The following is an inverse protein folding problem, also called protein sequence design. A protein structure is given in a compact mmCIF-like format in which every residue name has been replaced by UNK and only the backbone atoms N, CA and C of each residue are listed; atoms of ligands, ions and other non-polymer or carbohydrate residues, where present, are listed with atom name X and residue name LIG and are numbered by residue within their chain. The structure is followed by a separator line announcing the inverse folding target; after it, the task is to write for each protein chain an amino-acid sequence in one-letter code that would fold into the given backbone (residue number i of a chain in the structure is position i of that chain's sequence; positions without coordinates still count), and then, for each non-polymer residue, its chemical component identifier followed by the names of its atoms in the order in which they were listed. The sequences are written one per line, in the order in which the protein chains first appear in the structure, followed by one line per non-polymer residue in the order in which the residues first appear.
data_IF_083435725847
#
_entry.id   IF_083435725847
#
_cell.length_a   1.000
_cell.length_b   1.000
_cell.length_c   1.000
_cell.angle_alpha   90.00
_cell.angle_beta   90.00
_cell.angle_gamma   90.00
#
_symmetry.space_group_name_H-M   'P 1'
#
loop_
_entity.id
_entity.type
_entity.pdbx_description
1 polymer ?
#
# COMPACT_ATOMS: atom_id res chain seq x y z
N UNK A 1 26.91 -15.94 0.35
CA UNK A 1 27.46 -14.04 1.16
C UNK A 1 25.38 -13.91 1.37
N UNK A 2 24.53 -14.20 0.36
CA UNK A 2 23.14 -13.45 1.00
C UNK A 2 22.66 -14.28 2.52
N UNK A 3 22.44 -15.39 2.23
CA UNK A 3 22.33 -15.86 3.58
C UNK A 3 22.78 -15.19 4.91
N UNK A 4 23.62 -15.37 5.26
CA UNK A 4 24.68 -14.70 6.61
C UNK A 4 24.39 -12.95 6.68
N UNK A 5 23.92 -12.77 5.82
CA UNK A 5 22.87 -10.64 5.86
C UNK A 5 21.97 -11.26 6.80
N UNK A 6 21.09 -11.76 5.97
CA UNK A 6 19.62 -11.99 6.82
C UNK A 6 19.86 -12.60 8.59
N UNK A 7 20.31 -13.07 8.91
CA UNK A 7 20.77 -13.87 10.21
C UNK A 7 21.49 -12.51 11.08
N UNK A 8 21.83 -11.78 10.64
CA UNK A 8 22.26 -10.09 11.02
C UNK A 8 21.41 -8.79 11.55
N UNK A 9 20.26 -9.33 10.64
CA UNK A 9 18.96 -8.33 10.50
C UNK A 9 18.42 -8.27 11.95
N UNK A 10 18.08 -7.37 12.70
CA UNK A 10 17.39 -7.71 13.83
C UNK A 10 16.15 -6.36 14.24
N UNK A 11 15.12 -6.95 15.07
CA UNK A 11 14.02 -6.04 15.15
C UNK A 11 13.81 -5.54 16.65
N UNK A 12 13.11 -3.90 15.91
CA UNK A 12 12.98 -3.31 17.33
C UNK A 12 11.76 -2.74 17.34
N UNK A 13 10.36 -3.85 17.86
CA UNK A 13 8.84 -3.97 18.17
C UNK A 13 8.63 -4.27 19.47
N UNK A 14 7.63 -3.55 19.68
CA UNK A 14 6.71 -3.68 20.99
C UNK A 14 6.91 -4.70 21.98
N UNK A 15 6.76 -5.94 21.49
CA UNK A 15 7.69 -7.09 22.68
C UNK A 15 8.64 -7.88 22.25
N UNK A 16 9.35 -7.39 21.27
CA UNK A 16 10.80 -7.85 20.82
C UNK A 16 11.94 -6.80 20.74
N UNK A 17 12.75 -6.67 21.41
CA UNK A 17 14.25 -6.18 21.54
C UNK A 17 15.26 -7.00 20.88
N UNK A 18 15.93 -7.29 19.58
CA UNK A 18 16.56 -7.96 19.38
C UNK A 18 17.76 -7.57 18.82
N UNK A 19 18.41 -6.11 19.32
CA UNK A 19 18.98 -5.21 18.81
C UNK A 19 20.63 -5.43 19.00
N UNK A 20 21.70 -5.07 18.28
CA UNK A 20 22.68 -5.53 18.15
C UNK A 20 23.05 -6.50 16.70
N UNK A 21 22.69 -6.17 15.83
CA UNK A 21 22.95 -6.69 14.50
C UNK A 21 22.96 -5.45 13.35
N UNK A 22 24.04 -5.87 12.04
CA UNK A 22 24.49 -5.25 11.70
C UNK A 22 23.35 -4.61 11.17
N UNK A 23 22.25 -4.36 10.92
CA UNK A 23 21.04 -3.67 10.50
C UNK A 23 20.16 -4.36 11.70
N UNK A 24 18.98 -2.98 12.10
CA UNK A 24 18.31 -3.09 13.08
C UNK A 24 17.16 -2.81 11.77
N UNK A 25 16.09 -2.94 12.09
CA UNK A 25 14.61 -2.42 11.86
C UNK A 25 13.95 -1.96 13.37
N UNK A 26 13.18 -0.66 13.37
CA UNK A 26 12.96 -0.48 14.16
C UNK A 26 11.26 0.01 13.39
N UNK A 27 10.18 0.13 14.46
CA UNK A 27 8.92 0.57 14.42
C UNK A 27 9.09 2.09 15.28
N UNK A 28 8.95 3.29 14.92
CA UNK A 28 8.97 4.24 15.79
C UNK A 28 8.39 4.61 16.69
N UNK A 29 7.06 4.20 17.16
CA UNK A 29 6.59 3.63 18.27
C UNK A 29 7.78 2.91 19.64
N UNK A 30 8.52 2.10 19.10
CA UNK A 30 9.43 1.15 19.92
C UNK A 30 10.41 2.20 20.16
N UNK A 31 10.83 2.87 19.27
CA UNK A 31 12.11 3.98 19.93
C UNK A 31 11.57 4.96 20.96
N UNK A 32 10.34 4.42 21.82
CA UNK A 32 10.14 5.76 23.24
C UNK A 32 9.62 4.76 24.24
N UNK A 33 10.34 5.35 25.55
CA UNK A 33 10.49 4.42 26.93
C UNK A 33 9.61 5.53 27.96
N UNK A 34 9.28 4.82 28.86
CA UNK A 34 8.54 6.11 30.06
C UNK A 34 7.46 6.29 29.72
N UNK A 35 6.31 6.89 30.69
CA UNK A 35 5.25 7.79 30.41
C UNK A 35 5.48 9.21 29.29
N UNK A 36 6.35 9.68 29.60
CA UNK A 36 7.00 10.98 29.12
C UNK A 36 7.45 10.77 27.50
N UNK A 37 7.04 9.32 27.60
CA UNK A 37 7.57 8.97 25.47
C UNK A 37 8.88 9.55 25.73
N UNK A 38 10.07 9.39 26.39
CA UNK A 38 11.69 9.74 25.85
C UNK A 38 12.24 8.49 24.88
N UNK A 39 12.78 9.26 23.94
CA UNK A 39 13.74 8.50 23.41
C UNK A 39 14.95 7.76 23.82
N UNK A 40 14.72 6.50 23.20
CA UNK A 40 15.79 5.30 23.57
C UNK A 40 16.81 5.99 23.86
N UNK A 41 18.11 5.81 24.04
CA UNK A 41 19.76 6.56 24.14
C UNK A 41 20.61 5.78 23.16
N UNK A 42 19.82 4.03 23.21
CA UNK A 42 20.57 3.52 21.85
C UNK A 42 20.11 4.17 20.23
N UNK A 43 19.22 5.13 20.30
CA UNK A 43 19.05 5.85 19.12
C UNK A 43 20.36 6.32 18.66
N UNK A 44 21.06 6.84 19.63
CA UNK A 44 22.39 7.78 19.24
C UNK A 44 23.89 6.70 18.79
N UNK A 45 23.49 5.52 19.35
CA UNK A 45 24.65 4.66 18.62
C UNK A 45 24.94 4.16 16.96
N UNK A 46 23.71 4.87 16.30
CA UNK A 46 23.55 3.92 14.84
C UNK A 46 24.63 4.96 14.11
N UNK A 47 25.24 4.83 13.26
CA UNK A 47 25.96 5.22 12.28
C UNK A 47 25.33 6.04 11.12
N UNK A 48 24.28 4.91 10.91
CA UNK A 48 23.14 5.21 9.47
C UNK A 48 21.85 5.35 9.97
N UNK A 49 20.78 6.25 9.66
CA UNK A 49 19.36 5.99 9.27
C UNK A 49 18.99 5.84 8.18
N UNK A 50 18.07 4.85 8.04
CA UNK A 50 17.33 4.82 7.15
C UNK A 50 15.95 5.83 7.63
N UNK A 51 15.09 6.24 6.99
CA UNK A 51 13.32 6.30 7.44
C UNK A 51 13.07 6.01 6.33
N UNK A 52 11.82 4.63 6.61
CA UNK A 52 10.87 4.57 5.65
C UNK A 52 9.82 5.00 5.60
N UNK A 53 9.12 5.59 4.44
CA UNK A 53 7.63 6.48 4.32
C UNK A 53 8.03 7.72 4.92
N UNK A 54 9.13 8.21 4.86
CA UNK A 54 9.24 9.49 5.91
C UNK A 54 8.56 10.87 5.77
N UNK A 55 7.31 10.55 5.16
CA UNK A 55 6.07 11.50 4.53
C UNK A 55 5.16 11.39 5.49
N UNK A 56 5.12 10.16 6.00
CA UNK A 56 4.19 9.76 7.12
C UNK A 56 4.15 10.06 7.95
N UNK A 57 5.49 10.64 8.78
CA UNK A 57 6.10 10.85 9.86
C UNK A 57 5.26 11.71 10.63
N UNK A 58 4.25 12.22 11.51
CA UNK A 58 4.20 12.55 12.49
C UNK A 58 5.33 13.89 12.75
N UNK A 59 5.26 15.16 12.46
CA UNK A 59 6.66 15.68 12.56
C UNK A 59 6.70 16.34 13.78
N UNK A 60 6.58 16.15 14.80
CA UNK A 60 6.77 16.26 16.36
C UNK A 60 6.98 14.79 16.73
N UNK A 61 6.42 13.64 16.85
CA UNK A 61 7.54 12.22 17.07
C UNK A 61 8.52 12.18 15.91
N UNK A 62 8.38 12.15 14.95
CA UNK A 62 9.82 12.21 14.40
C UNK A 62 10.68 12.87 14.72
N UNK A 63 10.82 14.48 15.24
CA UNK A 63 11.28 15.41 15.04
C UNK A 63 12.27 15.15 16.78
N UNK A 64 11.55 14.24 17.91
CA UNK A 64 11.86 13.85 18.98
C UNK A 64 12.79 13.31 18.88
N UNK A 65 12.67 12.00 17.94
CA UNK A 65 14.03 10.81 17.69
C UNK A 65 15.15 11.86 17.07
N UNK A 66 14.67 12.17 15.97
CA UNK A 66 16.25 12.91 15.13
C UNK A 66 17.06 14.07 15.92
N UNK A 67 16.20 14.23 16.72
CA UNK A 67 17.16 15.29 17.70
C UNK A 67 18.19 14.72 18.52
N UNK A 68 17.73 13.19 18.57
CA UNK A 68 18.69 12.71 19.76
C UNK A 68 19.62 11.26 18.56
N UNK A 69 19.53 11.63 17.33
CA UNK A 69 20.28 10.69 16.41
C UNK A 69 21.37 11.04 15.91
N UNK A 70 22.58 10.93 16.30
CA UNK A 70 24.14 11.09 16.37
C UNK A 70 24.61 10.64 14.87
N UNK A 71 23.62 10.27 14.16
CA UNK A 71 24.38 9.21 12.80
C UNK A 71 24.79 10.11 11.60
N UNK A 72 25.52 9.42 11.36
CA UNK A 72 26.83 10.30 10.13
C UNK A 72 26.02 10.49 8.82
N UNK A 73 25.14 9.70 8.83
CA UNK A 73 24.10 9.55 7.29
C UNK A 73 23.16 9.42 7.70
N UNK A 74 22.17 10.14 6.97
CA UNK A 74 20.80 9.96 7.59
C UNK A 74 19.75 9.97 6.08
N UNK A 75 19.10 9.57 5.41
CA UNK A 75 17.87 8.91 4.02
C UNK A 75 17.03 8.81 4.68
N UNK A 76 15.86 9.49 4.22
CA UNK A 76 14.70 9.66 3.88
C UNK A 76 14.21 9.09 2.72
N UNK A 77 13.33 7.99 2.26
CA UNK A 77 12.87 7.85 1.61
C UNK A 77 11.22 7.58 1.35
N UNK A 78 10.61 7.68 0.30
CA UNK A 78 9.81 8.09 0.02
C UNK A 78 8.70 8.01 -1.54
N UNK A 79 8.06 7.00 -1.55
CA UNK A 79 7.36 7.17 -3.04
C UNK A 79 6.72 8.53 -3.20
N UNK A 80 6.47 9.41 -2.43
CA UNK A 80 5.77 10.76 -2.58
C UNK A 80 6.13 11.85 -1.33
N UNK A 81 7.32 12.38 -2.00
CA UNK A 81 8.57 13.51 -1.00
C UNK A 81 7.41 14.40 -0.51
N UNK A 82 6.29 14.94 -0.85
CA UNK A 82 5.26 16.48 -0.96
C UNK A 82 4.32 15.64 -0.43
N UNK A 83 4.24 16.21 1.12
CA UNK A 83 2.94 15.88 2.13
C UNK A 83 1.41 17.03 1.57
N UNK A 84 0.31 16.74 1.89
CA UNK A 84 -0.82 17.12 1.80
C UNK A 84 -1.34 18.15 1.95
N UNK A 85 -0.62 18.38 3.67
CA UNK A 85 -0.65 19.04 5.24
C UNK A 85 0.58 20.44 4.40
N UNK A 86 1.20 20.29 4.26
CA UNK A 86 2.25 21.33 3.52
C UNK A 86 3.54 21.24 4.40
N UNK A 87 3.61 20.19 5.16
CA UNK A 87 5.11 19.89 6.14
C UNK A 87 5.86 19.23 5.67
N UNK A 88 6.47 19.39 4.62
CA UNK A 88 7.28 18.64 4.03
C UNK A 88 8.67 19.38 4.06
N UNK A 89 8.96 20.73 4.58
CA UNK A 89 9.85 21.17 5.08
C UNK A 89 10.95 20.64 6.22
N UNK A 90 9.72 20.13 7.07
CA UNK A 90 10.39 19.34 8.00
C UNK A 90 11.10 18.06 7.51
N UNK A 91 10.52 17.33 7.07
CA UNK A 91 11.69 15.95 6.08
C UNK A 91 12.70 16.26 5.71
N UNK A 92 12.91 17.75 4.98
CA UNK A 92 13.95 18.41 4.12
C UNK A 92 15.00 19.28 5.16
N UNK A 93 14.38 19.66 6.41
CA UNK A 93 15.27 19.95 7.39
C UNK A 93 16.43 18.78 8.23
N UNK A 94 15.00 17.47 8.35
CA UNK A 94 16.13 16.25 9.07
C UNK A 94 16.91 15.42 8.47
N UNK A 95 16.20 14.96 7.30
CA UNK A 95 16.89 14.28 5.85
C UNK A 95 17.70 14.71 4.62
N UNK A 96 18.12 15.90 4.48
CA UNK A 96 18.21 16.95 3.49
C UNK A 96 17.48 17.05 2.34
N UNK A 97 17.86 17.35 1.48
CA UNK A 97 17.02 17.76 0.23
C UNK A 97 17.32 16.39 -0.86
N UNK A 98 15.95 16.19 -1.60
CA UNK A 98 15.81 15.24 -2.43
C UNK A 98 17.44 15.11 -3.17
N UNK A 99 17.90 14.02 -3.19
CA UNK A 99 19.26 13.59 -4.00
C UNK A 99 18.87 12.67 -4.86
N UNK A 100 18.21 11.83 -5.31
CA UNK A 100 17.74 11.20 -6.21
C UNK A 100 15.88 11.13 -6.18
N UNK A 101 15.99 10.86 -7.56
CA UNK A 101 14.49 10.48 -8.24
C UNK A 101 13.91 9.31 -9.25
N UNK A 102 13.34 8.68 -8.73
CA UNK A 102 13.32 8.00 -9.65
C UNK A 102 12.24 8.42 -10.56
N UNK A 103 12.11 8.56 -11.64
CA UNK A 103 11.19 8.85 -12.59
C UNK A 103 10.50 7.40 -12.83
N UNK A 104 9.32 7.62 -12.31
CA UNK A 104 7.78 6.77 -13.18
C UNK A 104 8.13 6.22 -14.46
N UNK A 105 8.26 6.97 -15.13
CA UNK A 105 7.61 6.38 -16.35
C UNK A 105 8.98 5.88 -17.37
N UNK A 106 10.57 6.82 -17.03
CA UNK A 106 11.47 5.84 -17.41
C UNK A 106 11.70 4.37 -16.70
N UNK A 107 10.96 3.77 -15.26
CA UNK A 107 10.95 2.91 -14.47
C UNK A 107 9.96 2.03 -15.46
N UNK A 108 8.73 2.73 -16.33
CA UNK A 108 7.94 1.65 -16.93
C UNK A 108 8.33 1.42 -17.46
N UNK A 109 9.40 1.91 -18.09
CA UNK A 109 9.73 1.40 -20.10
C UNK A 109 10.99 0.56 -19.38
N UNK A 110 11.63 0.19 -18.08
CA UNK A 110 12.31 -0.50 -18.07
C UNK A 110 11.91 -2.17 -17.59
N UNK A 111 10.70 -1.78 -17.58
CA UNK A 111 10.09 -3.04 -16.63
C UNK A 111 9.33 -3.93 -18.28
N UNK A 112 9.23 -5.42 -17.86
CA UNK A 112 8.91 -6.58 -18.77
C UNK A 112 7.83 -6.43 -19.32
N UNK A 113 6.72 -5.69 -18.89
CA UNK A 113 5.29 -5.79 -19.07
C UNK A 113 4.89 -4.21 -19.82
N UNK A 114 3.70 -3.65 -20.47
CA UNK A 114 3.07 -2.69 -20.73
C UNK A 114 2.21 -1.90 -19.84
N UNK A 115 2.00 -0.76 -19.57
CA UNK A 115 0.99 -0.71 -18.85
C UNK A 115 -0.26 0.77 -19.92
N UNK A 116 -1.53 0.37 -19.67
CA UNK A 116 -2.58 0.29 -19.79
C UNK A 116 -3.32 1.12 -18.73
N UNK A 117 -3.75 2.62 -19.21
CA UNK A 117 -5.18 3.24 -18.13
C UNK A 117 -6.06 3.03 -18.72
N UNK A 118 -7.06 2.58 -18.57
CA UNK A 118 -8.93 2.09 -19.31
C UNK A 118 -9.73 3.08 -18.55
N UNK A 119 -9.97 4.29 -19.26
CA UNK A 119 -10.63 5.46 -18.46
C UNK A 119 -12.54 4.52 -18.90
N UNK A 120 -12.98 4.11 -18.02
CA UNK A 120 -14.65 3.73 -18.15
C UNK A 120 -15.57 4.92 -17.56
N UNK A 121 -16.28 5.28 -18.36
CA UNK A 121 -17.34 6.85 -18.26
C UNK A 121 -18.48 5.70 -17.94
N UNK A 122 -19.20 6.83 -16.39
CA UNK A 122 -19.99 6.35 -16.31
C UNK A 122 -21.46 7.57 -16.20
N UNK A 123 -22.36 7.27 -15.94
CA UNK A 123 -23.59 8.56 -15.72
C UNK A 123 -24.16 8.30 -14.76
N UNK A 124 -23.13 8.03 -13.72
CA UNK A 124 -23.47 8.18 -12.29
C UNK A 124 -23.95 10.05 -11.82
N UNK A 125 -25.16 10.09 -11.59
CA UNK A 125 -25.61 11.38 -11.40
C UNK A 125 -26.28 11.19 -9.76
N UNK A 126 -25.86 12.07 -8.51
CA UNK A 126 -25.93 12.40 -7.50
C UNK A 126 -26.38 13.16 -6.89
N UNK A 127 -27.58 13.84 -7.57
CA UNK A 127 -28.59 15.22 -7.52
C UNK A 127 -28.31 15.65 -5.91
N UNK A 128 -28.52 15.27 -4.76
CA UNK A 128 -28.58 15.44 -3.50
C UNK A 128 -27.47 15.49 -2.52
N UNK A 129 -26.50 15.30 -2.86
CA UNK A 129 -25.05 15.25 -2.30
C UNK A 129 -24.68 16.28 -2.14
N UNK A 130 -24.14 16.67 -1.16
CA UNK A 130 -23.84 17.98 -0.69
C UNK A 130 -22.46 17.92 -0.02
N UNK A 131 -22.06 16.96 0.38
CA UNK A 131 -20.69 16.63 1.11
C UNK A 131 -20.09 15.39 0.47
N UNK A 132 -18.63 15.63 0.35
CA UNK A 132 -17.85 14.03 -0.04
C UNK A 132 -18.43 13.14 0.48
N UNK A 133 -18.76 12.59 1.45
CA UNK A 133 -19.59 11.53 2.38
C UNK A 133 -20.33 10.88 1.46
N UNK A 134 -21.44 11.96 1.04
CA UNK A 134 -22.42 11.77 0.22
C UNK A 134 -22.36 11.19 -0.99
N UNK A 135 -21.47 12.02 -1.62
CA UNK A 135 -20.81 11.37 -2.75
C UNK A 135 -20.16 9.82 -3.41
N UNK A 136 -19.50 9.48 -2.10
CA UNK A 136 -18.86 8.22 -2.15
C UNK A 136 -20.20 7.21 -1.33
N UNK A 137 -20.64 7.79 -0.77
CA UNK A 137 -22.23 6.49 0.15
C UNK A 137 -22.75 6.43 -1.21
N UNK A 138 -23.27 7.43 -2.06
CA UNK A 138 -24.57 7.41 -3.07
C UNK A 138 -23.57 6.55 -4.42
N UNK A 139 -22.04 6.86 -4.61
CA UNK A 139 -21.14 5.88 -5.69
C UNK A 139 -21.31 4.57 -5.25
N UNK A 140 -21.21 4.34 -4.06
CA UNK A 140 -21.16 3.00 -3.33
C UNK A 140 -22.25 2.12 -3.02
N UNK A 141 -23.68 2.75 -3.47
CA UNK A 141 -24.80 2.15 -3.67
C UNK A 141 -25.20 2.10 -4.62
N UNK A 142 -24.61 2.90 -6.37
CA UNK A 142 -25.15 3.32 -7.29
C UNK A 142 -24.92 1.61 -8.12
N UNK A 143 -26.45 1.18 -7.87
CA UNK A 143 -26.53 -0.43 -8.56
C UNK A 143 -26.11 -0.18 -10.14
N UNK A 144 -26.71 0.47 -11.24
CA UNK A 144 -25.80 0.66 -12.33
C UNK A 144 -24.18 0.68 -12.54
N UNK A 145 -23.68 1.42 -11.34
CA UNK A 145 -22.12 1.16 -11.82
C UNK A 145 -21.45 0.12 -11.22
N UNK A 146 -22.35 -0.44 -10.04
CA UNK A 146 -21.59 -1.65 -9.40
C UNK A 146 -21.77 -2.55 -10.56
N UNK A 147 -22.81 -2.72 -11.25
CA UNK A 147 -23.52 -4.15 -12.80
C UNK A 147 -21.87 -3.52 -13.30
N UNK A 148 -21.65 -2.70 -13.96
CA UNK A 148 -20.31 -2.02 -14.67
C UNK A 148 -18.87 -2.78 -14.13
N UNK A 149 -18.98 -2.46 -12.59
CA UNK A 149 -17.33 -3.10 -12.07
C UNK A 149 -17.41 -4.14 -12.17
N UNK A 150 -18.47 -5.11 -11.81
CA UNK A 150 -18.96 -6.72 -11.55
C UNK A 150 -18.44 -7.05 -12.94
N UNK A 151 -19.15 -6.57 -14.13
CA UNK A 151 -18.92 -7.09 -15.72
C UNK A 151 -17.35 -6.66 -16.04
N UNK A 152 -17.13 -5.96 -15.77
CA UNK A 152 -15.70 -5.49 -16.36
C UNK A 152 -14.68 -6.11 -15.40
N UNK A 153 -15.33 -6.70 -14.27
CA UNK A 153 -14.08 -8.12 -13.29
C UNK A 153 -14.26 -9.25 -14.00
N UNK A 154 -15.54 -9.44 -14.54
CA UNK A 154 -16.05 -11.17 -15.16
C UNK A 154 -15.09 -11.54 -16.42
N UNK A 155 -15.42 -10.38 -17.06
CA UNK A 155 -14.32 -10.39 -18.07
C UNK A 155 -12.74 -10.17 -18.29
N UNK A 156 -12.37 -9.26 -17.36
CA UNK A 156 -10.49 -9.63 -16.72
C UNK A 156 -10.57 -10.53 -16.75
N UNK A 157 -11.21 -11.64 -15.47
CA UNK A 157 -11.08 -13.09 -15.26
C UNK A 157 -11.22 -13.75 -16.26
N UNK A 158 -12.17 -13.14 -17.30
CA UNK A 158 -12.35 -14.51 -18.72
C UNK A 158 -11.37 -14.09 -19.36
N UNK A 159 -10.31 -13.39 -19.54
CA UNK A 159 -9.26 -13.13 -19.83
C UNK A 159 -7.67 -13.95 -19.21
N UNK A 160 -8.53 -14.12 -18.21
CA UNK A 160 -7.42 -15.28 -17.42
C UNK A 160 -6.41 -14.28 -16.80
N UNK A 161 -6.95 -12.84 -16.32
CA UNK A 161 -6.17 -11.85 -15.64
C UNK A 161 -6.85 -12.11 -13.90
N UNK A 162 -6.10 -11.60 -13.29
CA UNK A 162 -5.93 -11.49 -11.58
C UNK A 162 -6.05 -10.04 -11.39
N UNK A 163 -7.84 -9.66 -11.35
CA UNK A 163 -7.80 -8.57 -10.84
C UNK A 163 -7.97 -7.71 -9.28
N UNK A 164 -7.74 -6.38 -8.98
CA UNK A 164 -7.73 -6.26 -7.77
C UNK A 164 -9.46 -5.03 -7.94
N UNK A 165 -10.00 -4.99 -7.21
CA UNK A 165 -11.20 -4.42 -7.47
C UNK A 165 -10.71 -3.20 -5.97
N UNK A 166 -10.45 -2.07 -6.10
CA UNK A 166 -10.08 -1.39 -4.86
C UNK A 166 -11.34 0.04 -4.84
N UNK A 167 -11.55 -0.11 -3.21
CA UNK A 167 -12.55 0.65 -2.62
C UNK A 167 -12.30 1.04 -1.31
N UNK A 168 -12.77 2.63 -1.07
CA UNK A 168 -12.49 3.19 0.27
C UNK A 168 -13.30 2.52 0.94
N UNK A 169 -14.56 2.08 0.86
CA UNK A 169 -16.01 1.68 1.61
C UNK A 169 -16.08 0.19 1.81
N UNK A 170 -15.94 -0.23 3.18
CA UNK A 170 -16.06 -1.31 3.80
C UNK A 170 -17.32 -2.26 3.10
N UNK A 171 -18.91 -1.49 3.21
CA UNK A 171 -19.59 -2.12 2.47
C UNK A 171 -19.78 -1.87 1.41
N UNK A 172 -19.49 -1.26 0.66
CA UNK A 172 -19.04 -1.76 -1.03
C UNK A 172 -18.23 -2.52 -1.35
N UNK A 173 -17.35 -2.63 -0.40
CA UNK A 173 -16.05 -3.92 -0.98
C UNK A 173 -17.15 -5.42 -0.46
N UNK A 174 -17.72 -5.46 0.47
CA UNK A 174 -18.62 -6.52 0.68
C UNK A 174 -19.86 -6.69 -0.42
N UNK A 175 -20.29 -6.25 -0.76
CA UNK A 175 -20.92 -5.97 -2.01
C UNK A 175 -20.98 -6.39 -2.90
N UNK A 176 -19.91 -5.81 -3.55
CA UNK A 176 -18.75 -6.37 -5.06
C UNK A 176 -18.29 -8.11 -4.67
N UNK A 177 -17.58 -8.00 -3.62
CA UNK A 177 -17.44 -9.45 -3.13
C UNK A 177 -18.84 -10.62 -3.29
N UNK A 178 -19.53 -10.24 -2.74
CA UNK A 178 -21.00 -11.05 -2.63
C UNK A 178 -21.32 -11.47 -3.98
N UNK A 179 -21.28 -10.03 -4.78
CA UNK A 179 -21.38 -10.12 -6.04
C UNK A 179 -20.74 -11.32 -7.46
N UNK A 180 -19.44 -11.24 -6.35
CA UNK A 180 -18.32 -11.79 -7.50
C UNK A 180 -18.37 -13.49 -7.06
N UNK A 181 -18.84 -13.57 -5.69
CA UNK A 181 -19.22 -15.62 -5.74
C UNK A 181 -19.60 -16.12 -6.86
N UNK A 182 -18.50 -17.43 -6.83
CA UNK A 182 -18.70 -17.88 -8.17
C UNK A 182 -18.85 -17.39 -9.49
N UNK A 183 -17.93 -16.30 -9.61
CA UNK A 183 -18.15 -15.95 -10.66
C UNK A 183 -16.29 -15.88 -11.36
N UNK A 184 -15.74 -15.81 -10.12
CA UNK A 184 -14.00 -16.71 -10.26
C UNK A 184 -14.13 -18.06 -9.03
N UNK A 185 -12.97 -18.85 -9.14
CA UNK A 185 -12.73 -20.00 -8.21
C UNK A 185 -12.58 -19.48 -7.23
N UNK A 186 -11.85 -18.34 -7.28
CA UNK A 186 -11.67 -17.61 -6.22
C UNK A 186 -11.58 -15.90 -5.78
N UNK A 187 -12.43 -15.98 -4.84
CA UNK A 187 -12.75 -14.43 -4.59
C UNK A 187 -12.60 -13.86 -2.67
N UNK A 188 -11.55 -13.30 -2.71
CA UNK A 188 -11.24 -12.66 -1.42
C UNK A 188 -11.43 -11.37 -0.91
N UNK A 189 -12.56 -11.61 -0.16
CA UNK A 189 -12.56 -9.81 0.76
C UNK A 189 -11.22 -9.38 1.86
N UNK A 190 -10.17 -8.34 0.89
CA UNK A 190 -9.27 -8.08 2.11
C UNK A 190 -9.73 -6.57 2.68
N UNK A 191 -10.11 -6.24 4.24
CA UNK A 191 -10.26 -5.26 4.84
C UNK A 191 -9.21 -5.01 5.65
N UNK A 192 -8.84 -3.77 5.48
CA UNK A 192 -7.82 -3.12 6.64
C UNK A 192 -8.42 -2.81 8.15
N UNK A 193 -9.56 -3.09 8.42
CA UNK A 193 -9.91 -3.86 9.78
C UNK A 193 -9.94 -5.49 10.38
N UNK A 194 -9.67 -5.40 11.41
CA UNK A 194 -9.43 -7.08 11.79
C UNK A 194 -8.13 -7.34 12.62
N UNK A 195 -8.09 -8.46 13.17
CA UNK A 195 -6.98 -8.84 13.58
C UNK A 195 -5.65 -9.24 12.83
N UNK A 196 -4.67 -9.08 13.06
CA UNK A 196 -3.40 -9.55 12.71
C UNK A 196 -3.13 -11.09 12.16
N UNK A 197 -3.70 -11.72 12.93
CA UNK A 197 -4.09 -12.98 12.59
C UNK A 197 -4.48 -13.25 11.50
N UNK A 198 -5.94 -13.36 11.12
CA UNK A 198 -6.73 -13.17 10.39
C UNK A 198 -6.79 -12.48 9.18
N UNK A 199 -5.91 -11.51 9.06
CA UNK A 199 -5.50 -10.89 7.71
C UNK A 199 -4.24 -11.90 7.09
N UNK A 200 -2.82 -12.44 8.43
CA UNK A 200 -2.03 -13.16 7.93
C UNK A 200 -2.76 -14.64 7.51
N UNK A 201 -3.62 -15.15 7.55
CA UNK A 201 -3.92 -16.75 7.38
C UNK A 201 -4.71 -16.33 5.88
N UNK A 202 -5.46 -15.31 5.57
CA UNK A 202 -6.01 -14.63 4.28
C UNK A 202 -5.07 -15.00 3.69
N UNK A 203 -3.91 -13.91 3.70
CA UNK A 203 -2.87 -13.48 2.84
C UNK A 203 -2.06 -14.87 2.08
N UNK A 204 -2.09 -15.77 3.55
CA UNK A 204 -1.57 -17.13 3.35
C UNK A 204 -2.50 -18.14 2.48
N UNK A 205 -3.87 -18.14 2.42
CA UNK A 205 -4.46 -18.62 1.61
C UNK A 205 -4.80 -18.37 0.08
N UNK A 206 -4.69 -16.90 0.41
CA UNK A 206 -4.69 -16.40 -1.57
C UNK A 206 -3.48 -16.62 -2.13
N UNK A 207 -1.90 -16.72 -1.46
CA UNK A 207 -1.30 -17.16 -1.98
C UNK A 207 -0.76 -18.47 -2.54
N UNK A 208 -1.87 -19.19 -1.31
CA UNK A 208 -1.82 -20.65 -1.74
C UNK A 208 -3.12 -21.28 -3.08
N UNK A 209 -3.52 -20.29 -3.65
CA UNK A 209 -4.21 -20.61 -5.01
C UNK A 209 -3.17 -21.11 -6.03
N UNK A 210 -3.65 -22.30 -6.51
CA UNK A 210 -2.73 -22.53 -7.97
C UNK A 210 -2.86 -21.42 -9.22
N UNK A 211 -1.81 -21.53 -9.59
CA UNK A 211 -1.64 -20.79 -10.86
C UNK A 211 -2.39 -20.85 -12.13
N UNK A 212 -3.10 -21.75 -12.16
CA UNK A 212 -3.93 -22.21 -13.47
C UNK A 212 -5.83 -21.53 -12.25
N UNK A 213 -5.71 -21.64 -11.00
CA UNK A 213 -7.27 -21.21 -10.98
C UNK A 213 -7.69 -19.80 -10.81
N UNK A 214 -8.63 -19.29 -10.89
CA UNK A 214 -8.64 -17.45 -11.66
C UNK A 214 -9.28 -17.58 -10.06
N UNK A 215 -8.54 -15.98 -9.51
CA UNK A 215 -8.33 -15.55 -8.26
C UNK A 215 -9.13 -13.82 -8.73
N UNK A 216 -10.16 -13.61 -7.80
CA UNK A 216 -10.32 -12.03 -8.09
C UNK A 216 -10.05 -11.32 -6.48
N UNK A 217 -9.45 -9.89 -6.06
CA UNK A 217 -9.32 -9.68 -4.64
C UNK A 217 -10.29 -8.78 -4.68
N UNK A 218 -10.95 -8.27 -3.86
CA UNK A 218 -11.74 -7.16 -3.22
C UNK A 218 -11.01 -6.56 -1.97
N UNK A 219 -10.78 -5.41 -2.40
CA UNK A 219 -10.27 -4.55 -0.76
C UNK A 219 -10.18 -3.50 -0.65
N UNK A 220 -10.01 -3.15 0.38
CA UNK A 220 -10.10 -1.32 1.15
C UNK A 220 -8.46 -0.82 0.76
N UNK A 221 -8.54 0.39 0.61
CA UNK A 221 -7.44 1.14 0.25
C UNK A 221 -6.27 0.86 1.43
N UNK A 222 -6.65 0.89 2.69
CA UNK A 222 -5.98 0.96 4.00
C UNK A 222 -5.59 -0.91 4.29
N UNK A 223 -6.07 -1.49 3.54
CA UNK A 223 -5.30 -3.36 3.41
C UNK A 223 -4.49 -2.98 2.61
N UNK A 224 -4.53 -2.45 1.02
CA UNK A 224 -3.54 -2.59 0.41
C UNK A 224 -2.20 -1.42 0.63
N UNK A 225 -2.40 -0.08 1.53
CA UNK A 225 -1.65 0.75 1.81
C UNK A 225 -0.50 -0.01 2.88
N UNK A 226 -0.73 -1.42 3.55
CA UNK A 226 -0.33 -1.67 4.79
C UNK A 226 0.38 -2.89 4.17
N UNK A 227 1.06 -2.84 3.50
CA UNK A 227 2.48 -4.12 3.31
C UNK A 227 2.04 -4.84 2.10
N UNK A 228 0.74 -5.04 1.79
CA UNK A 228 -0.28 -5.65 0.79
C UNK A 228 0.81 -6.17 -0.48
N UNK A 229 1.23 -7.72 -0.65
CA UNK A 229 2.20 -7.84 -1.81
C UNK A 229 1.28 -9.14 -2.43
N UNK A 230 1.33 -9.09 -3.31
CA UNK A 230 0.41 -10.41 -4.42
C UNK A 230 1.02 -9.95 -5.80
N UNK A 231 2.13 -10.62 -6.06
CA UNK A 231 2.76 -10.48 -7.61
C UNK A 231 1.79 -11.12 -9.31
N UNK A 232 0.35 -11.63 -9.24
CA UNK A 232 0.04 -11.94 -9.90
C UNK A 232 -1.04 -11.24 -10.42
N UNK A 233 -1.52 -10.33 -9.37
CA UNK A 233 -2.68 -8.71 -9.78
C UNK A 233 -1.84 -8.40 -11.13
N UNK A 234 -2.53 -7.99 -12.30
CA UNK A 234 -2.25 -7.08 -12.71
C UNK A 234 -3.05 -6.75 -13.43
N UNK A 235 -4.33 -6.22 -12.87
CA UNK A 235 -5.39 -5.17 -12.95
C UNK A 235 -5.89 -4.52 -11.97
N UNK A 236 -6.18 -3.62 -11.93
CA UNK A 236 -6.90 -2.89 -10.55
C UNK A 236 -7.89 -2.31 -10.93
N UNK A 237 -8.86 -2.14 -10.65
CA UNK A 237 -10.63 -1.70 -10.84
C UNK A 237 -10.58 -0.50 -9.84
N UNK A 238 -10.88 0.60 -10.32
CA UNK A 238 -10.70 1.53 -9.27
C UNK A 238 -12.07 2.06 -8.92
N UNK A 239 -12.59 1.33 -8.12
CA UNK A 239 -14.23 1.52 -7.79
C UNK A 239 -14.73 2.90 -6.63
N UNK A 240 -13.52 3.37 -6.85
CA UNK A 240 -14.03 4.69 -5.74
C UNK A 240 -13.00 6.00 -6.12
N UNK A 241 -13.26 7.12 -6.60
CA UNK A 241 -12.54 7.89 -6.61
C UNK A 241 -11.15 8.08 -5.64
N UNK A 242 -10.46 8.29 -6.02
CA UNK A 242 -8.64 8.49 -5.07
C UNK A 242 -8.55 9.90 -5.15
N UNK A 243 -8.18 10.86 -4.15
CA UNK A 243 -8.04 11.91 -3.85
C UNK A 243 -6.49 12.23 -4.01
N UNK A 244 -6.03 11.42 -3.79
CA UNK A 244 -4.45 12.11 -3.63
C UNK A 244 -3.18 10.87 -4.73
N UNK A 245 -2.40 12.00 -5.56
CA UNK A 245 -1.60 10.93 -6.26
C UNK A 245 -0.79 9.88 -5.80
N UNK A 246 -0.17 10.42 -4.82
CA UNK A 246 0.44 9.20 -3.96
C UNK A 246 -0.13 8.46 -3.78
N UNK A 247 -1.06 8.26 -3.46
CA UNK A 247 -1.99 7.18 -2.91
C UNK A 247 -2.17 6.38 -4.05
N UNK A 248 -2.72 6.70 -5.31
CA UNK A 248 -2.91 6.05 -6.32
C UNK A 248 -1.43 5.19 -7.28
N UNK A 249 -0.31 6.29 -6.87
CA UNK A 249 0.58 5.45 -7.47
C UNK A 249 1.13 4.19 -6.73
N UNK A 250 0.79 4.27 -4.97
CA UNK A 250 1.09 2.97 -4.28
C UNK A 250 0.35 2.06 -4.88
N UNK A 251 -1.27 1.92 -4.89
CA UNK A 251 -1.58 1.16 -5.15
C UNK A 251 -1.47 0.54 -7.11
N UNK A 252 -1.53 1.30 -7.61
CA UNK A 252 -0.61 0.87 -9.30
C UNK A 252 0.50 0.44 -8.92
N UNK A 253 1.55 0.92 -8.05
CA UNK A 253 2.98 0.06 -8.12
C UNK A 253 2.97 -1.30 -7.36
N UNK A 254 1.53 -1.58 -6.56
CA UNK A 254 1.21 -3.22 -6.69
C UNK A 254 1.07 -3.84 -7.62
N UNK A 255 0.92 -3.57 -9.00
CA UNK A 255 0.65 -4.67 -9.95
C UNK A 255 2.18 -4.63 -10.61
N UNK A 256 2.92 -4.05 -9.96
CA UNK A 256 4.56 -3.15 -10.80
C UNK A 256 5.21 -4.51 -10.07
N UNK A 257 5.27 -5.93 -9.72
CA UNK A 257 5.38 -6.99 -9.18
C UNK A 257 5.95 -7.67 -10.45
N UNK A 258 7.11 -8.48 -10.37
CA UNK A 258 7.10 -9.49 -11.40
C UNK A 258 6.95 -10.88 -11.37
N UNK A 259 5.94 -11.06 -12.41
CA UNK A 259 5.38 -12.55 -12.09
C UNK A 259 5.38 -13.23 -13.34
N UNK A 260 5.56 -14.84 -13.65
CA UNK A 260 5.72 -15.29 -14.89
C UNK A 260 4.48 -14.82 -15.85
N UNK A 261 4.85 -15.02 -17.12
CA UNK A 261 3.42 -14.89 -17.46
C UNK A 261 3.04 -13.74 -18.01
N UNK A 262 3.32 -12.44 -16.60
CA UNK A 262 2.93 -11.21 -17.02
C UNK A 262 2.97 -10.02 -18.20
N UNK A 263 2.65 -9.67 -18.60
CA UNK A 263 2.53 -8.89 -20.48
C UNK A 263 2.26 -7.94 -20.00
N UNK A 264 1.35 -7.39 -19.39
CA UNK A 264 0.75 -6.06 -19.48
C UNK A 264 -0.40 -5.82 -17.66
N UNK A 265 -0.18 -4.60 -17.30
CA UNK A 265 -0.72 -4.21 -15.96
C UNK A 265 -1.71 -2.98 -16.48
N UNK A 266 -3.02 -3.08 -15.94
CA UNK A 266 -4.31 -2.20 -16.21
C UNK A 266 -4.77 -1.46 -14.96
N UNK A 267 -5.22 -0.42 -15.67
CA UNK A 267 -5.85 0.26 -14.41
C UNK A 267 -7.11 0.76 -14.94
#
# INVERSE_FOLDING_TARGET
GRMKLIEQICHIVAWKNTRGGIIDIAIMQSLFEGEEKDVKPFVSEYGMVLCDECHHLAAFTFEKIMREVKARYIYGLSATPVRPDGHQPVIFMQCGPVRYSVDAKNQAEKRSFSHYAIPRFTRTRLPDARTIQDIYSGIAKNEARNHFLISDTIQVVAEGRTPLLLTERKEHAIRLEEALRGKADHVFLLLGSGKQKEKREKLASLRAVPANESLVVVATGKYIGEGFDEPRLDTILLAMPISWKGTLAQYVGRLHRNYEGKQEVRV
#
